data_IF_621177801473
#
_entry.id   IF_621177801473
#
_cell.length_a   1.000
_cell.length_b   1.000
_cell.length_c   1.000
_cell.angle_alpha   90.00
_cell.angle_beta   90.00
_cell.angle_gamma   90.00
#
_symmetry.space_group_name_H-M   'P 1'
#
loop_
_entity.id
_entity.type
_entity.pdbx_description
1 polymer ?
2 branched ?
3 branched ?
4 non-polymer ?
5 non-polymer ?
6 non-polymer ?
7 water ?
#
# COMPACT_ATOMS: atom_id res chain seq x y z
N UNK A 1 -16.21 -26.41 5.11
CA UNK A 1 -15.78 -25.92 6.48
C UNK A 1 -15.67 -24.39 6.50
N UNK A 2 -14.79 -23.81 5.67
CA UNK A 2 -14.61 -22.35 5.74
C UNK A 2 -15.60 -21.68 4.81
N UNK A 3 -16.06 -20.49 5.21
CA UNK A 3 -16.94 -19.70 4.38
C UNK A 3 -16.21 -18.43 3.95
N UNK A 4 -16.70 -17.86 2.85
CA UNK A 4 -16.13 -16.61 2.43
C UNK A 4 -16.38 -15.55 3.49
N UNK A 5 -15.38 -14.69 3.74
CA UNK A 5 -15.57 -13.60 4.68
C UNK A 5 -16.48 -12.53 4.07
N UNK A 6 -17.36 -11.99 4.92
CA UNK A 6 -18.21 -10.87 4.56
C UNK A 6 -17.78 -9.66 5.38
N UNK A 7 -17.83 -8.47 4.76
CA UNK A 7 -17.48 -7.22 5.46
C UNK A 7 -18.65 -6.74 6.31
N UNK A 8 -18.89 -7.36 7.46
CA UNK A 8 -20.14 -7.09 8.17
C UNK A 8 -19.94 -6.04 9.25
N UNK A 9 -18.70 -5.66 9.57
CA UNK A 9 -18.44 -4.81 10.71
C UNK A 9 -18.05 -3.43 10.22
N UNK A 10 -18.21 -2.43 11.09
CA UNK A 10 -17.64 -1.10 10.79
C UNK A 10 -16.26 -0.96 11.42
N UNK A 11 -15.60 0.17 11.18
CA UNK A 11 -14.29 0.40 11.80
C UNK A 11 -14.44 0.64 13.29
N UNK A 12 -13.45 0.16 14.07
CA UNK A 12 -13.34 0.57 15.46
C UNK A 12 -13.01 2.07 15.52
N UNK A 13 -13.36 2.70 16.66
CA UNK A 13 -13.03 4.10 16.82
C UNK A 13 -11.51 4.22 17.03
N UNK A 14 -10.88 5.06 16.20
CA UNK A 14 -9.45 5.27 16.23
C UNK A 14 -9.15 6.47 17.14
N UNK A 15 -8.62 6.19 18.35
CA UNK A 15 -8.23 7.30 19.22
C UNK A 15 -6.72 7.46 19.31
N UNK A 16 -5.94 6.46 18.80
CA UNK A 16 -4.49 6.54 18.67
C UNK A 16 -4.05 5.27 17.94
N UNK A 17 -2.73 5.13 17.78
CA UNK A 17 -2.17 4.00 17.04
C UNK A 17 -1.19 3.31 17.97
N UNK A 18 -1.25 1.98 18.02
CA UNK A 18 -0.29 1.20 18.80
C UNK A 18 0.63 0.41 17.88
N UNK A 19 1.83 0.10 18.37
CA UNK A 19 2.75 -0.70 17.57
C UNK A 19 2.17 -2.11 17.33
N UNK A 20 2.27 -2.57 16.08
CA UNK A 20 1.78 -3.89 15.70
C UNK A 20 2.91 -4.80 15.26
N UNK A 21 3.78 -4.34 14.35
CA UNK A 21 4.88 -5.19 13.92
C UNK A 21 6.02 -4.31 13.41
N UNK A 22 7.24 -4.85 13.47
CA UNK A 22 8.40 -4.12 13.00
C UNK A 22 9.46 -5.19 12.78
N UNK A 23 10.13 -5.17 11.64
CA UNK A 23 11.08 -6.26 11.35
C UNK A 23 12.55 -5.88 11.45
N UNK A 24 12.90 -4.56 11.53
CA UNK A 24 14.31 -4.24 11.73
C UNK A 24 15.15 -4.93 10.65
N UNK A 25 14.63 -5.05 9.41
CA UNK A 25 15.27 -5.92 8.43
C UNK A 25 16.66 -5.44 8.04
N UNK A 26 16.84 -4.09 7.93
CA UNK A 26 18.10 -3.56 7.43
C UNK A 26 19.19 -3.72 8.52
N UNK A 27 18.82 -3.43 9.78
CA UNK A 27 19.73 -3.65 10.90
C UNK A 27 20.20 -5.12 10.92
N UNK A 28 19.22 -6.03 10.85
CA UNK A 28 19.56 -7.44 11.03
C UNK A 28 20.33 -7.96 9.81
N UNK A 29 19.94 -7.47 8.62
CA UNK A 29 20.55 -7.94 7.37
C UNK A 29 21.98 -7.46 7.12
N UNK A 30 22.43 -6.50 7.95
CA UNK A 30 23.86 -6.15 7.93
C UNK A 30 24.76 -7.35 8.17
N UNK A 31 24.25 -8.41 8.86
CA UNK A 31 25.07 -9.58 9.16
C UNK A 31 24.16 -10.82 9.22
N UNK A 32 23.24 -10.94 8.28
CA UNK A 32 22.44 -12.17 8.16
C UNK A 32 21.87 -12.16 6.75
N UNK A 33 21.27 -13.29 6.32
CA UNK A 33 20.93 -13.44 4.92
C UNK A 33 19.52 -12.93 4.64
N UNK A 34 19.38 -11.61 4.66
CA UNK A 34 18.13 -10.90 4.47
C UNK A 34 18.07 -10.47 3.00
N UNK A 35 16.95 -10.73 2.36
CA UNK A 35 16.72 -10.33 0.97
C UNK A 35 16.51 -8.83 0.91
N UNK A 36 17.02 -8.26 -0.20
CA UNK A 36 16.69 -6.89 -0.55
C UNK A 36 15.25 -6.91 -1.00
N UNK A 37 14.48 -5.89 -0.56
CA UNK A 37 13.06 -5.78 -0.91
C UNK A 37 12.77 -4.33 -1.24
N UNK A 38 11.54 -4.09 -1.71
CA UNK A 38 10.86 -2.81 -1.62
C UNK A 38 9.37 -3.11 -1.86
N UNK A 39 8.53 -2.09 -1.77
CA UNK A 39 7.09 -2.22 -1.96
C UNK A 39 6.47 -3.28 -1.02
N UNK A 40 6.69 -3.14 0.30
CA UNK A 40 6.17 -4.10 1.27
C UNK A 40 4.71 -3.84 1.58
N UNK A 41 4.10 -4.82 2.25
CA UNK A 41 2.76 -4.62 2.81
C UNK A 41 2.51 -5.72 3.85
N UNK A 42 1.28 -5.73 4.37
CA UNK A 42 0.90 -6.72 5.38
C UNK A 42 -0.47 -7.26 4.96
N UNK A 43 -0.70 -8.56 5.25
CA UNK A 43 -1.98 -9.14 4.90
C UNK A 43 -2.26 -10.32 5.79
N UNK A 44 -3.54 -10.47 6.18
CA UNK A 44 -3.91 -11.57 7.09
C UNK A 44 -4.69 -12.66 6.40
N UNK A 45 -4.36 -13.88 6.83
CA UNK A 45 -5.20 -15.06 6.62
C UNK A 45 -6.04 -15.26 7.87
N UNK A 46 -7.01 -16.20 7.87
CA UNK A 46 -7.83 -16.41 9.06
C UNK A 46 -7.05 -16.85 10.29
N UNK A 47 -5.86 -17.41 10.11
CA UNK A 47 -5.11 -17.93 11.25
C UNK A 47 -3.71 -17.33 11.39
N UNK A 48 -3.38 -16.31 10.63
CA UNK A 48 -2.02 -15.75 10.73
C UNK A 48 -1.99 -14.45 9.94
N UNK A 49 -1.17 -13.48 10.38
CA UNK A 49 -0.92 -12.29 9.56
C UNK A 49 0.56 -12.30 9.18
N UNK A 50 0.85 -11.87 7.94
CA UNK A 50 2.24 -11.96 7.44
C UNK A 50 2.70 -10.65 6.82
N UNK A 51 4.04 -10.46 6.77
CA UNK A 51 4.59 -9.38 5.96
C UNK A 51 4.78 -9.88 4.53
N UNK A 52 4.68 -8.95 3.55
CA UNK A 52 4.84 -9.26 2.15
C UNK A 52 5.74 -8.17 1.56
N UNK A 53 6.40 -8.49 0.44
CA UNK A 53 7.12 -7.44 -0.31
C UNK A 53 7.60 -8.04 -1.62
N UNK A 54 8.16 -7.15 -2.47
CA UNK A 54 8.82 -7.61 -3.68
C UNK A 54 10.32 -7.75 -3.41
N UNK A 55 10.77 -9.01 -3.37
CA UNK A 55 12.18 -9.26 -3.34
C UNK A 55 12.84 -8.72 -4.59
N UNK A 56 14.16 -8.52 -4.49
CA UNK A 56 15.03 -8.20 -5.62
C UNK A 56 15.93 -9.39 -5.96
N UNK A 57 15.74 -10.52 -5.27
CA UNK A 57 16.45 -11.71 -5.72
C UNK A 57 17.95 -11.65 -5.41
N UNK A 58 18.26 -11.11 -4.25
CA UNK A 58 19.64 -11.00 -3.77
C UNK A 58 19.54 -10.66 -2.29
N UNK A 59 20.58 -10.98 -1.50
CA UNK A 59 20.66 -10.46 -0.13
C UNK A 59 21.22 -9.03 -0.17
N UNK A 60 21.12 -8.34 0.96
CA UNK A 60 21.58 -6.95 1.05
C UNK A 60 23.11 -6.88 1.01
N UNK A 61 23.76 -7.76 1.75
CA UNK A 61 25.23 -7.86 1.75
C UNK A 61 25.75 -8.51 0.48
N UNK A 62 24.88 -9.11 -0.34
CA UNK A 62 25.36 -9.77 -1.54
C UNK A 62 25.81 -8.75 -2.58
N UNK A 63 26.77 -9.15 -3.40
CA UNK A 63 27.20 -8.27 -4.48
C UNK A 63 26.11 -7.92 -5.49
N UNK A 64 25.07 -8.77 -5.66
CA UNK A 64 23.96 -8.49 -6.56
C UNK A 64 23.04 -7.43 -5.97
N UNK A 65 23.33 -6.92 -4.77
CA UNK A 65 22.50 -5.82 -4.27
C UNK A 65 22.79 -4.53 -5.05
N UNK A 66 23.95 -4.47 -5.75
CA UNK A 66 24.29 -3.27 -6.53
C UNK A 66 23.31 -3.16 -7.67
N UNK A 67 22.58 -2.03 -7.72
CA UNK A 67 21.65 -1.84 -8.82
C UNK A 67 20.18 -1.96 -8.40
N UNK A 68 19.94 -2.23 -7.12
CA UNK A 68 18.58 -2.53 -6.67
C UNK A 68 17.74 -1.28 -6.48
N UNK A 69 18.21 -0.07 -6.83
CA UNK A 69 17.27 1.04 -6.96
C UNK A 69 16.23 0.75 -8.06
N UNK A 70 16.60 -0.06 -9.07
CA UNK A 70 15.74 -0.29 -10.24
C UNK A 70 14.49 -1.07 -9.83
N UNK A 71 13.35 -0.64 -10.38
CA UNK A 71 12.07 -1.19 -9.95
C UNK A 71 11.72 -2.52 -10.60
N UNK A 72 12.16 -2.80 -11.84
CA UNK A 72 11.60 -3.93 -12.58
C UNK A 72 12.73 -4.77 -13.11
N UNK A 73 12.75 -6.03 -12.74
CA UNK A 73 13.70 -6.99 -13.30
C UNK A 73 13.04 -8.36 -13.26
N UNK A 74 13.75 -9.30 -13.89
CA UNK A 74 13.35 -10.71 -13.89
C UNK A 74 13.66 -11.41 -12.58
N UNK A 75 14.26 -10.73 -11.59
CA UNK A 75 14.76 -11.37 -10.38
C UNK A 75 13.88 -10.99 -9.19
N UNK A 76 12.75 -10.28 -9.46
CA UNK A 76 11.81 -9.91 -8.40
C UNK A 76 10.72 -10.96 -8.28
N UNK A 77 10.17 -11.02 -7.06
CA UNK A 77 9.06 -11.92 -6.74
C UNK A 77 8.30 -11.35 -5.54
N UNK A 78 7.01 -11.65 -5.48
CA UNK A 78 6.27 -11.36 -4.25
C UNK A 78 6.60 -12.48 -3.26
N UNK A 79 7.12 -12.08 -2.10
CA UNK A 79 7.37 -13.02 -0.99
C UNK A 79 6.53 -12.62 0.22
N UNK A 80 6.25 -13.63 1.06
CA UNK A 80 5.71 -13.33 2.38
C UNK A 80 6.54 -14.06 3.43
N UNK A 81 6.42 -13.60 4.67
CA UNK A 81 7.21 -14.16 5.74
C UNK A 81 6.54 -13.84 7.07
N UNK A 82 6.93 -14.52 8.17
CA UNK A 82 6.18 -14.34 9.43
C UNK A 82 6.26 -12.91 9.94
N UNK A 83 5.14 -12.49 10.56
CA UNK A 83 4.97 -11.13 11.07
C UNK A 83 6.17 -10.77 11.93
N UNK A 84 6.79 -9.63 11.57
CA UNK A 84 7.89 -9.00 12.31
C UNK A 84 9.22 -9.75 12.25
N UNK A 85 9.28 -10.97 11.65
CA UNK A 85 10.62 -11.44 11.30
C UNK A 85 11.10 -10.66 10.08
N UNK A 86 12.39 -10.69 9.70
CA UNK A 86 12.82 -10.05 8.47
C UNK A 86 12.64 -10.98 7.30
N UNK A 87 12.65 -10.49 6.05
CA UNK A 87 12.52 -11.36 4.89
C UNK A 87 13.84 -12.02 4.55
N UNK A 88 14.03 -13.22 5.03
CA UNK A 88 15.32 -13.88 4.80
C UNK A 88 15.24 -14.92 3.68
N UNK A 89 16.42 -15.32 3.23
CA UNK A 89 16.44 -16.34 2.21
C UNK A 89 15.70 -17.59 2.66
N UNK A 90 15.79 -17.94 3.94
CA UNK A 90 15.36 -19.23 4.47
C UNK A 90 13.92 -19.20 5.01
N UNK A 91 13.30 -18.03 5.18
CA UNK A 91 11.96 -18.01 5.77
C UNK A 91 10.98 -17.36 4.78
N UNK A 92 11.41 -16.90 3.62
CA UNK A 92 10.53 -16.13 2.72
C UNK A 92 9.86 -17.10 1.75
N UNK A 93 8.52 -17.04 1.68
CA UNK A 93 7.74 -17.94 0.81
C UNK A 93 7.39 -17.16 -0.44
N UNK A 94 7.75 -17.71 -1.61
CA UNK A 94 7.39 -16.96 -2.82
C UNK A 94 5.94 -17.23 -3.20
N UNK A 95 5.20 -16.14 -3.40
CA UNK A 95 3.79 -16.23 -3.80
C UNK A 95 3.64 -16.26 -5.31
N UNK A 96 4.52 -15.54 -6.02
CA UNK A 96 4.46 -15.50 -7.47
C UNK A 96 5.64 -14.64 -7.92
N UNK A 97 5.95 -14.66 -9.22
CA UNK A 97 7.10 -13.98 -9.82
C UNK A 97 6.62 -12.71 -10.51
N UNK A 98 7.34 -11.60 -10.24
CA UNK A 98 7.05 -10.35 -10.92
C UNK A 98 7.45 -9.15 -10.07
N UNK A 99 7.07 -7.97 -10.59
CA UNK A 99 7.57 -6.68 -10.07
C UNK A 99 6.46 -5.71 -9.75
N UNK A 100 5.21 -6.20 -9.65
CA UNK A 100 4.06 -5.44 -9.16
C UNK A 100 3.04 -6.45 -8.63
N UNK A 101 2.46 -6.21 -7.44
CA UNK A 101 1.62 -7.26 -6.86
C UNK A 101 0.45 -6.74 -6.05
N UNK A 102 -0.46 -7.67 -5.77
CA UNK A 102 -1.39 -7.52 -4.66
C UNK A 102 -1.71 -8.94 -4.16
N UNK A 103 -2.36 -9.04 -3.00
CA UNK A 103 -2.71 -10.35 -2.44
C UNK A 103 -3.79 -10.12 -1.40
N UNK A 104 -4.72 -11.09 -1.27
CA UNK A 104 -5.74 -11.02 -0.23
C UNK A 104 -6.34 -12.40 -0.04
N UNK A 105 -6.80 -12.62 1.19
CA UNK A 105 -7.47 -13.86 1.53
C UNK A 105 -8.98 -13.62 1.50
N UNK A 106 -9.74 -14.58 0.94
CA UNK A 106 -11.19 -14.40 0.84
C UNK A 106 -11.95 -15.08 1.96
N UNK A 107 -11.23 -15.68 2.93
CA UNK A 107 -11.85 -16.43 4.03
C UNK A 107 -11.69 -17.93 3.81
N UNK A 108 -11.64 -18.36 2.53
CA UNK A 108 -11.38 -19.76 2.20
C UNK A 108 -9.90 -19.97 1.85
N UNK A 109 -9.37 -19.16 0.92
CA UNK A 109 -7.95 -19.26 0.57
C UNK A 109 -7.51 -17.91 0.02
N UNK A 110 -6.26 -17.84 -0.35
CA UNK A 110 -5.63 -16.58 -0.76
C UNK A 110 -5.52 -16.46 -2.28
N UNK A 111 -5.80 -15.23 -2.75
CA UNK A 111 -5.48 -14.85 -4.13
C UNK A 111 -4.22 -13.99 -4.11
N UNK A 112 -3.25 -14.30 -5.00
CA UNK A 112 -2.08 -13.41 -5.13
C UNK A 112 -1.94 -13.08 -6.60
N UNK A 113 -1.53 -11.83 -6.90
CA UNK A 113 -1.39 -11.41 -8.31
C UNK A 113 -0.02 -10.80 -8.48
N UNK A 114 0.72 -11.27 -9.49
CA UNK A 114 2.02 -10.69 -9.81
C UNK A 114 2.06 -10.36 -11.29
N UNK A 115 2.59 -9.17 -11.59
CA UNK A 115 2.76 -8.73 -12.98
C UNK A 115 4.24 -8.83 -13.33
N UNK A 116 4.56 -9.38 -14.52
CA UNK A 116 5.94 -9.38 -14.97
C UNK A 116 5.96 -9.01 -16.44
N UNK A 117 7.18 -8.81 -16.99
CA UNK A 117 7.39 -8.60 -18.41
C UNK A 117 8.16 -7.32 -18.65
N UNK A 118 8.47 -7.07 -19.92
CA UNK A 118 9.06 -5.78 -20.29
C UNK A 118 7.94 -4.73 -20.21
N UNK A 119 8.32 -3.46 -20.26
CA UNK A 119 7.35 -2.38 -20.07
C UNK A 119 6.24 -2.41 -21.11
N UNK A 120 6.54 -2.85 -22.35
CA UNK A 120 5.55 -2.82 -23.41
C UNK A 120 4.84 -4.16 -23.61
N UNK A 121 5.01 -5.12 -22.67
CA UNK A 121 4.45 -6.44 -22.95
C UNK A 121 4.29 -7.19 -21.64
N UNK A 122 3.82 -6.49 -20.61
CA UNK A 122 3.66 -7.08 -19.28
C UNK A 122 2.37 -7.90 -19.19
N UNK A 123 2.31 -8.82 -18.21
CA UNK A 123 1.09 -9.59 -18.00
C UNK A 123 0.94 -9.89 -16.52
N UNK A 124 -0.31 -9.89 -16.05
CA UNK A 124 -0.65 -10.36 -14.71
C UNK A 124 -0.96 -11.86 -14.70
N UNK A 125 -0.50 -12.56 -13.68
CA UNK A 125 -0.96 -13.91 -13.38
C UNK A 125 -1.63 -13.88 -12.01
N UNK A 126 -2.88 -14.42 -12.02
CA UNK A 126 -3.71 -14.45 -10.82
C UNK A 126 -3.64 -15.87 -10.27
N UNK A 127 -3.07 -16.01 -9.06
CA UNK A 127 -2.93 -17.28 -8.36
C UNK A 127 -4.02 -17.36 -7.30
N UNK A 128 -4.59 -18.56 -7.14
CA UNK A 128 -5.63 -18.78 -6.14
C UNK A 128 -5.36 -20.15 -5.52
N UNK A 129 -5.33 -20.20 -4.18
CA UNK A 129 -4.98 -21.45 -3.48
C UNK A 129 -3.61 -21.92 -4.00
N UNK A 130 -2.66 -20.98 -4.15
CA UNK A 130 -1.26 -21.22 -4.51
C UNK A 130 -1.07 -21.89 -5.87
N UNK A 131 -2.05 -21.72 -6.76
CA UNK A 131 -1.92 -22.23 -8.13
C UNK A 131 -2.30 -21.11 -9.10
N UNK A 132 -1.71 -21.09 -10.30
CA UNK A 132 -2.10 -20.06 -11.29
C UNK A 132 -3.45 -20.43 -11.88
N UNK A 133 -4.32 -19.41 -12.00
CA UNK A 133 -5.68 -19.68 -12.50
C UNK A 133 -5.98 -18.83 -13.75
N UNK A 134 -5.70 -17.51 -13.72
CA UNK A 134 -6.06 -16.61 -14.80
C UNK A 134 -4.84 -15.76 -15.14
N UNK A 135 -4.80 -15.31 -16.40
CA UNK A 135 -3.77 -14.39 -16.85
C UNK A 135 -4.42 -13.23 -17.58
N UNK A 136 -3.81 -12.05 -17.47
CA UNK A 136 -4.31 -10.84 -18.15
C UNK A 136 -3.15 -10.16 -18.83
N UNK A 137 -3.30 -9.94 -20.15
CA UNK A 137 -2.24 -9.29 -20.93
C UNK A 137 -2.38 -7.77 -20.77
N UNK A 138 -1.24 -7.08 -20.87
CA UNK A 138 -1.25 -5.62 -20.96
C UNK A 138 -2.27 -5.12 -22.00
N UNK A 139 -3.05 -4.09 -21.60
CA UNK A 139 -4.04 -3.51 -22.51
C UNK A 139 -3.55 -2.17 -23.09
N UNK A 140 -2.53 -1.52 -22.48
CA UNK A 140 -2.05 -0.23 -22.97
C UNK A 140 -0.55 -0.27 -23.27
N UNK A 141 0.11 -1.42 -23.03
CA UNK A 141 1.51 -1.59 -23.42
C UNK A 141 2.44 -0.57 -22.76
N UNK A 142 2.17 -0.29 -21.49
CA UNK A 142 3.01 0.66 -20.77
C UNK A 142 2.92 0.39 -19.26
N UNK A 143 3.71 -0.60 -18.81
CA UNK A 143 3.90 -0.91 -17.39
C UNK A 143 2.53 -1.17 -16.72
N UNK A 144 1.88 -2.26 -17.19
CA UNK A 144 0.75 -2.80 -16.40
C UNK A 144 1.18 -2.91 -14.93
N UNK A 145 0.32 -2.44 -13.99
CA UNK A 145 0.77 -2.31 -12.60
C UNK A 145 -0.45 -2.27 -11.66
N UNK A 146 -0.21 -2.66 -10.42
CA UNK A 146 -1.32 -2.78 -9.47
C UNK A 146 -0.98 -2.18 -8.10
N UNK A 147 -1.61 -2.69 -7.04
CA UNK A 147 -1.77 -1.91 -5.81
C UNK A 147 -0.48 -1.80 -5.01
N UNK A 148 0.31 -2.88 -4.93
CA UNK A 148 1.47 -2.93 -4.02
C UNK A 148 1.00 -2.92 -2.56
N UNK A 149 -0.26 -3.32 -2.29
CA UNK A 149 -0.70 -3.63 -0.94
C UNK A 149 -1.89 -4.55 -1.06
N UNK A 150 -2.46 -4.96 0.08
CA UNK A 150 -3.49 -6.03 -0.02
C UNK A 150 -4.78 -5.56 -0.69
N UNK A 151 -5.42 -6.52 -1.38
CA UNK A 151 -6.79 -6.34 -1.84
C UNK A 151 -7.74 -6.75 -0.72
N UNK A 152 -9.04 -6.64 -0.99
CA UNK A 152 -10.08 -6.89 0.00
C UNK A 152 -11.19 -7.70 -0.66
N UNK A 153 -11.73 -8.71 0.05
CA UNK A 153 -12.79 -9.53 -0.51
C UNK A 153 -14.07 -9.40 0.30
N UNK A 154 -15.21 -9.68 -0.39
CA UNK A 154 -16.51 -9.71 0.27
C UNK A 154 -17.30 -10.82 -0.40
N UNK A 155 -17.74 -11.83 0.38
CA UNK A 155 -18.48 -12.95 -0.18
C UNK A 155 -17.81 -13.54 -1.42
N UNK A 156 -16.47 -13.63 -1.37
CA UNK A 156 -15.69 -14.27 -2.42
C UNK A 156 -15.26 -13.33 -3.53
N UNK A 157 -15.82 -12.11 -3.58
CA UNK A 157 -15.50 -11.17 -4.65
C UNK A 157 -14.39 -10.26 -4.14
N UNK A 158 -13.25 -10.27 -4.86
CA UNK A 158 -12.05 -9.53 -4.44
C UNK A 158 -11.74 -8.53 -5.55
N UNK A 159 -12.17 -7.24 -5.45
CA UNK A 159 -11.81 -6.25 -6.46
C UNK A 159 -10.34 -5.86 -6.36
N UNK A 160 -9.77 -5.55 -7.53
CA UNK A 160 -8.37 -5.17 -7.61
C UNK A 160 -8.31 -4.02 -8.60
N UNK A 161 -7.48 -3.02 -8.29
CA UNK A 161 -7.34 -1.87 -9.18
C UNK A 161 -5.99 -2.00 -9.87
N UNK A 162 -6.03 -1.88 -11.22
CA UNK A 162 -4.83 -1.90 -12.07
C UNK A 162 -4.76 -0.64 -12.91
N UNK A 163 -3.57 -0.26 -13.32
CA UNK A 163 -3.39 0.82 -14.27
C UNK A 163 -2.44 0.32 -15.37
N UNK A 164 -2.67 0.78 -16.61
CA UNK A 164 -1.70 0.54 -17.67
C UNK A 164 -1.71 1.82 -18.52
N UNK A 165 -0.51 2.31 -18.84
CA UNK A 165 -0.42 3.56 -19.59
C UNK A 165 0.50 4.52 -18.86
N UNK A 166 0.49 5.75 -19.35
CA UNK A 166 1.44 6.75 -18.88
C UNK A 166 1.31 7.01 -17.40
N UNK A 167 2.46 7.36 -16.81
CA UNK A 167 2.51 7.83 -15.44
C UNK A 167 2.40 9.37 -15.37
N UNK A 168 2.35 10.05 -16.52
CA UNK A 168 2.51 11.52 -16.60
C UNK A 168 1.44 12.13 -17.51
N UNK A 169 0.32 11.44 -17.65
CA UNK A 169 -0.86 11.89 -18.37
C UNK A 169 -1.95 10.83 -18.21
N UNK A 170 -3.08 10.96 -18.90
CA UNK A 170 -4.18 9.99 -18.78
C UNK A 170 -3.66 8.58 -19.03
N UNK A 171 -4.16 7.63 -18.20
CA UNK A 171 -3.83 6.24 -18.38
C UNK A 171 -5.13 5.43 -18.37
N UNK A 172 -4.99 4.11 -18.48
CA UNK A 172 -6.16 3.23 -18.56
C UNK A 172 -6.21 2.39 -17.27
N UNK A 173 -7.01 2.86 -16.32
CA UNK A 173 -7.20 2.15 -15.05
C UNK A 173 -8.44 1.28 -15.16
N UNK A 174 -8.33 0.06 -14.65
CA UNK A 174 -9.40 -0.90 -14.63
C UNK A 174 -9.60 -1.46 -13.23
N UNK A 175 -10.87 -1.67 -12.88
CA UNK A 175 -11.17 -2.39 -11.63
C UNK A 175 -11.65 -3.78 -12.04
N UNK A 176 -10.92 -4.82 -11.61
CA UNK A 176 -11.27 -6.19 -11.89
C UNK A 176 -11.95 -6.77 -10.67
N UNK A 177 -12.98 -7.57 -10.89
CA UNK A 177 -13.66 -8.27 -9.80
C UNK A 177 -13.39 -9.76 -9.96
N UNK A 178 -12.59 -10.30 -9.04
CA UNK A 178 -12.17 -11.69 -9.12
C UNK A 178 -12.98 -12.50 -8.11
N UNK A 179 -13.23 -13.76 -8.46
CA UNK A 179 -13.72 -14.72 -7.47
C UNK A 179 -13.10 -16.08 -7.77
N UNK A 180 -12.43 -16.68 -6.80
CA UNK A 180 -11.69 -17.94 -6.95
C UNK A 180 -10.70 -17.77 -8.09
N UNK A 181 -10.11 -16.56 -8.18
CA UNK A 181 -9.06 -16.31 -9.16
C UNK A 181 -9.57 -16.14 -10.58
N UNK A 182 -10.88 -16.19 -10.80
CA UNK A 182 -11.45 -16.00 -12.13
C UNK A 182 -12.05 -14.60 -12.23
N UNK A 183 -12.13 -14.10 -13.46
CA UNK A 183 -12.66 -12.75 -13.69
C UNK A 183 -14.18 -12.85 -13.79
N UNK A 184 -14.86 -12.21 -12.83
CA UNK A 184 -16.32 -12.08 -12.98
C UNK A 184 -16.67 -10.93 -13.93
N UNK A 185 -15.95 -9.79 -13.82
CA UNK A 185 -16.28 -8.54 -14.51
C UNK A 185 -15.01 -7.69 -14.41
N UNK A 186 -14.88 -6.73 -15.32
CA UNK A 186 -14.01 -5.58 -15.07
C UNK A 186 -14.71 -4.33 -15.59
N UNK A 187 -14.31 -3.18 -15.03
CA UNK A 187 -14.83 -1.91 -15.53
C UNK A 187 -13.70 -0.91 -15.63
N UNK A 188 -13.79 0.06 -16.57
CA UNK A 188 -12.84 1.17 -16.59
C UNK A 188 -13.17 2.13 -15.46
N UNK A 189 -12.13 2.83 -15.00
CA UNK A 189 -12.33 3.81 -13.95
C UNK A 189 -13.40 4.81 -14.39
N UNK A 190 -14.26 5.17 -13.46
CA UNK A 190 -15.23 6.25 -13.68
C UNK A 190 -15.07 7.24 -12.55
N UNK A 191 -15.87 8.30 -12.57
CA UNK A 191 -15.81 9.34 -11.55
C UNK A 191 -14.78 10.39 -11.89
N UNK A 192 -14.37 11.13 -10.87
CA UNK A 192 -13.62 12.37 -11.10
C UNK A 192 -12.12 12.24 -10.87
N UNK A 193 -11.64 11.09 -10.35
CA UNK A 193 -10.20 10.93 -10.22
C UNK A 193 -9.57 10.94 -11.61
N UNK A 194 -8.48 11.67 -11.80
CA UNK A 194 -7.97 11.84 -13.16
C UNK A 194 -6.79 10.93 -13.46
N UNK A 195 -6.20 10.31 -12.42
CA UNK A 195 -5.10 9.37 -12.63
C UNK A 195 -4.99 8.54 -11.35
N UNK A 196 -4.70 7.23 -11.50
CA UNK A 196 -4.72 6.30 -10.36
C UNK A 196 -3.50 5.40 -10.43
N UNK A 197 -2.82 5.29 -9.29
CA UNK A 197 -1.78 4.29 -9.14
C UNK A 197 -1.84 3.79 -7.70
N UNK A 198 -1.38 2.54 -7.51
CA UNK A 198 -0.96 2.05 -6.19
C UNK A 198 -2.04 2.25 -5.11
N UNK A 199 -3.25 1.72 -5.34
CA UNK A 199 -4.34 1.92 -4.38
C UNK A 199 -4.13 1.12 -3.10
N UNK A 200 -4.48 1.73 -1.97
CA UNK A 200 -4.43 1.12 -0.65
C UNK A 200 -5.87 1.01 -0.18
N UNK A 201 -6.31 -0.24 0.08
CA UNK A 201 -7.74 -0.49 0.27
C UNK A 201 -8.06 -1.13 1.62
N UNK A 202 -9.29 -0.91 2.08
CA UNK A 202 -9.82 -1.59 3.24
C UNK A 202 -11.33 -1.72 3.06
N UNK A 203 -11.94 -2.61 3.84
CA UNK A 203 -13.37 -2.86 3.73
C UNK A 203 -14.06 -2.69 5.06
N UNK A 204 -15.34 -2.26 4.99
CA UNK A 204 -16.18 -2.20 6.19
C UNK A 204 -17.60 -2.05 5.69
N UNK A 205 -18.55 -2.71 6.38
CA UNK A 205 -19.97 -2.65 6.03
C UNK A 205 -20.16 -2.71 4.51
N UNK A 206 -19.65 -3.81 3.92
CA UNK A 206 -19.94 -4.20 2.54
C UNK A 206 -19.54 -3.12 1.53
N UNK A 207 -18.52 -2.30 1.88
CA UNK A 207 -18.00 -1.30 0.96
C UNK A 207 -16.47 -1.34 1.06
N UNK A 208 -15.78 -1.24 -0.09
CA UNK A 208 -14.32 -1.21 -0.07
C UNK A 208 -13.89 0.19 -0.46
N UNK A 209 -13.01 0.75 0.38
CA UNK A 209 -12.50 2.09 0.08
C UNK A 209 -11.02 2.02 -0.25
N UNK A 210 -10.61 2.63 -1.36
CA UNK A 210 -9.22 2.63 -1.79
C UNK A 210 -8.73 4.07 -1.91
N UNK A 211 -7.58 4.36 -1.28
CA UNK A 211 -6.93 5.67 -1.38
C UNK A 211 -5.69 5.45 -2.21
N UNK A 212 -5.56 6.24 -3.29
CA UNK A 212 -4.56 5.92 -4.30
C UNK A 212 -3.63 7.11 -4.49
N UNK A 213 -2.85 7.04 -5.57
CA UNK A 213 -1.83 8.04 -5.90
C UNK A 213 -2.17 8.60 -7.28
N UNK A 214 -2.41 9.92 -7.39
CA UNK A 214 -2.50 10.56 -8.69
C UNK A 214 -1.11 11.04 -9.07
N UNK A 215 -0.41 10.24 -9.86
CA UNK A 215 1.00 10.58 -10.09
C UNK A 215 1.08 11.83 -11.00
N UNK A 216 0.06 12.02 -11.85
CA UNK A 216 0.17 13.00 -12.92
C UNK A 216 0.10 14.43 -12.37
N UNK A 217 -0.98 14.76 -11.67
CA UNK A 217 -1.27 16.15 -11.31
C UNK A 217 -1.51 16.41 -9.83
N UNK A 218 -1.98 15.41 -9.08
CA UNK A 218 -2.70 15.72 -7.84
C UNK A 218 -1.85 15.51 -6.59
N UNK A 219 -1.86 16.49 -5.67
CA UNK A 219 -1.19 16.29 -4.38
C UNK A 219 -2.17 15.94 -3.28
N UNK A 220 -3.48 16.07 -3.58
CA UNK A 220 -4.54 15.38 -2.83
C UNK A 220 -4.59 13.95 -3.40
N UNK A 221 -5.18 13.05 -2.63
CA UNK A 221 -5.20 11.66 -3.10
C UNK A 221 -6.56 11.30 -3.68
N UNK A 222 -6.55 10.56 -4.80
CA UNK A 222 -7.81 10.05 -5.35
C UNK A 222 -8.33 8.89 -4.48
N UNK A 223 -9.67 8.77 -4.46
CA UNK A 223 -10.34 7.77 -3.64
C UNK A 223 -11.28 7.02 -4.56
N UNK A 224 -11.18 5.68 -4.54
CA UNK A 224 -12.14 4.84 -5.26
C UNK A 224 -12.94 4.07 -4.21
N UNK A 225 -14.27 4.12 -4.31
CA UNK A 225 -15.14 3.39 -3.40
C UNK A 225 -15.89 2.34 -4.22
N UNK A 226 -15.78 1.09 -3.78
CA UNK A 226 -16.24 -0.04 -4.59
C UNK A 226 -17.33 -0.74 -3.79
N UNK A 227 -18.42 -1.04 -4.49
CA UNK A 227 -19.48 -1.93 -4.02
C UNK A 227 -19.20 -3.32 -4.58
N UNK A 228 -18.70 -4.29 -3.76
CA UNK A 228 -18.32 -5.60 -4.28
C UNK A 228 -19.50 -6.55 -4.54
N UNK A 229 -20.73 -6.12 -4.21
CA UNK A 229 -21.92 -6.91 -4.50
C UNK A 229 -22.43 -6.46 -5.87
N UNK A 230 -22.66 -5.16 -6.01
CA UNK A 230 -23.12 -4.65 -7.31
C UNK A 230 -22.00 -4.69 -8.34
N UNK A 231 -20.75 -4.76 -7.84
CA UNK A 231 -19.55 -4.66 -8.69
C UNK A 231 -19.55 -3.37 -9.53
N UNK A 232 -19.66 -2.25 -8.77
CA UNK A 232 -19.63 -0.90 -9.32
C UNK A 232 -18.72 -0.05 -8.44
N UNK A 233 -18.36 1.12 -8.91
CA UNK A 233 -17.53 1.97 -8.07
C UNK A 233 -17.77 3.43 -8.41
N UNK A 234 -17.24 4.28 -7.52
CA UNK A 234 -17.15 5.71 -7.80
C UNK A 234 -15.72 6.15 -7.53
N UNK A 235 -15.38 7.35 -8.00
CA UNK A 235 -14.09 7.94 -7.65
C UNK A 235 -14.25 9.45 -7.47
N UNK A 236 -13.38 9.96 -6.59
CA UNK A 236 -13.26 11.40 -6.31
C UNK A 236 -11.88 11.61 -5.70
N UNK A 237 -11.61 12.81 -5.15
CA UNK A 237 -10.40 13.05 -4.37
C UNK A 237 -10.81 13.33 -2.92
N UNK A 238 -9.86 13.13 -2.00
CA UNK A 238 -10.02 13.63 -0.64
C UNK A 238 -10.11 15.17 -0.72
N UNK A 239 -11.24 15.67 -0.24
CA UNK A 239 -11.55 17.11 -0.37
C UNK A 239 -10.64 17.96 0.54
N UNK A 240 -10.15 17.39 1.64
CA UNK A 240 -9.44 18.14 2.68
C UNK A 240 -8.26 18.89 2.10
N UNK A 241 -7.96 20.10 2.65
CA UNK A 241 -6.71 20.79 2.30
C UNK A 241 -5.48 20.22 3.00
N UNK A 242 -5.66 19.16 3.83
CA UNK A 242 -4.49 18.48 4.40
C UNK A 242 -3.99 17.52 3.33
N UNK A 243 -3.02 17.99 2.53
CA UNK A 243 -2.60 17.24 1.34
C UNK A 243 -1.69 16.08 1.76
N UNK A 244 -1.86 14.91 1.13
CA UNK A 244 -1.16 13.73 1.68
C UNK A 244 -0.33 12.95 0.65
N UNK A 245 -0.12 13.47 -0.56
CA UNK A 245 0.87 12.85 -1.42
C UNK A 245 2.25 13.42 -1.09
N UNK A 246 3.26 13.03 -1.86
CA UNK A 246 4.63 13.53 -1.65
C UNK A 246 5.36 13.31 -2.94
N UNK A 247 6.16 14.28 -3.46
CA UNK A 247 6.22 15.64 -2.96
C UNK A 247 4.90 16.35 -3.17
N UNK A 248 4.74 17.51 -2.53
CA UNK A 248 3.46 18.20 -2.59
C UNK A 248 3.76 19.68 -2.27
N UNK A 249 2.84 20.60 -2.59
CA UNK A 249 2.97 21.97 -2.07
C UNK A 249 2.54 22.06 -0.63
N UNK A 250 2.75 23.24 -0.02
CA UNK A 250 2.24 23.42 1.32
C UNK A 250 0.72 23.34 1.36
N UNK A 251 0.22 23.06 2.56
CA UNK A 251 -1.20 22.89 2.74
C UNK A 251 -1.93 24.22 2.51
N UNK A 252 -2.97 24.24 1.65
CA UNK A 252 -3.85 25.41 1.54
C UNK A 252 -4.90 25.41 2.64
N UNK A 253 -5.87 26.32 2.53
CA UNK A 253 -6.98 26.40 3.44
C UNK A 253 -8.18 25.65 2.87
N UNK A 254 -8.25 25.51 1.53
CA UNK A 254 -9.38 24.79 0.94
C UNK A 254 -8.81 23.84 -0.09
N UNK A 255 -9.29 22.57 -0.04
CA UNK A 255 -8.73 21.62 -1.00
C UNK A 255 -9.63 21.49 -2.24
N UNK A 256 -9.56 20.34 -2.93
CA UNK A 256 -10.37 20.09 -4.11
C UNK A 256 -10.96 18.68 -3.98
N UNK A 257 -12.28 18.58 -4.17
CA UNK A 257 -12.99 17.30 -4.06
C UNK A 257 -12.98 16.50 -5.37
N UNK A 258 -12.95 17.17 -6.56
CA UNK A 258 -13.23 16.52 -7.83
C UNK A 258 -12.17 16.82 -8.89
N UNK A 259 -10.99 17.27 -8.45
CA UNK A 259 -9.90 17.49 -9.37
C UNK A 259 -8.60 17.44 -8.59
N UNK A 260 -7.46 17.24 -9.28
CA UNK A 260 -6.17 17.20 -8.60
C UNK A 260 -5.84 18.58 -8.03
N UNK A 261 -5.34 18.61 -6.81
CA UNK A 261 -4.84 19.85 -6.24
C UNK A 261 -3.46 20.04 -6.80
N UNK A 262 -3.23 21.18 -7.52
CA UNK A 262 -2.02 21.27 -8.32
C UNK A 262 -0.81 21.81 -7.56
N UNK A 263 0.33 21.86 -8.26
CA UNK A 263 1.54 22.36 -7.65
C UNK A 263 2.73 21.41 -7.81
N UNK A 264 2.44 20.11 -7.94
CA UNK A 264 3.49 19.13 -8.19
C UNK A 264 3.00 18.15 -9.24
N UNK A 265 3.85 17.90 -10.26
CA UNK A 265 3.49 17.06 -11.39
C UNK A 265 4.39 15.84 -11.45
N UNK A 266 3.82 14.72 -11.96
CA UNK A 266 4.62 13.60 -12.41
C UNK A 266 5.45 13.02 -11.28
N UNK A 267 4.85 12.86 -10.10
CA UNK A 267 5.53 12.16 -9.02
C UNK A 267 4.49 11.87 -7.95
N UNK A 268 4.92 11.13 -6.90
CA UNK A 268 3.99 10.80 -5.82
C UNK A 268 4.62 9.73 -4.94
N UNK A 269 3.79 9.20 -4.05
CA UNK A 269 4.20 8.06 -3.23
C UNK A 269 2.92 7.30 -2.94
N UNK A 270 3.02 5.96 -2.83
CA UNK A 270 1.82 5.23 -2.39
C UNK A 270 1.52 5.60 -0.94
N UNK A 271 0.24 5.80 -0.66
CA UNK A 271 -0.18 6.10 0.72
C UNK A 271 -1.61 5.63 0.97
N UNK A 272 -2.24 6.10 2.07
CA UNK A 272 -3.51 5.50 2.48
C UNK A 272 -4.27 6.49 3.36
N UNK A 273 -5.55 6.14 3.60
CA UNK A 273 -6.32 6.82 4.61
C UNK A 273 -7.43 5.91 5.11
N UNK A 274 -8.04 6.28 6.25
CA UNK A 274 -9.28 5.67 6.70
C UNK A 274 -10.29 6.80 6.71
N UNK A 275 -11.38 6.61 5.94
CA UNK A 275 -12.33 7.71 5.73
C UNK A 275 -13.67 7.27 6.27
N UNK A 276 -14.01 7.78 7.46
CA UNK A 276 -15.14 7.22 8.20
C UNK A 276 -15.76 8.36 9.01
N UNK A 277 -16.16 9.47 8.33
CA UNK A 277 -16.81 10.54 9.09
C UNK A 277 -15.83 11.19 10.06
N UNK A 278 -16.29 11.39 11.30
CA UNK A 278 -15.42 12.04 12.25
C UNK A 278 -14.23 11.11 12.57
N UNK A 279 -14.40 9.81 12.34
CA UNK A 279 -13.36 8.81 12.62
C UNK A 279 -12.42 8.65 11.42
N UNK A 280 -11.95 9.76 10.87
CA UNK A 280 -11.12 9.79 9.70
C UNK A 280 -9.69 10.14 10.08
N UNK A 281 -8.76 9.32 9.59
CA UNK A 281 -7.34 9.54 9.81
C UNK A 281 -6.63 9.43 8.49
N UNK A 282 -5.71 10.39 8.24
CA UNK A 282 -4.90 10.42 7.04
C UNK A 282 -3.43 10.19 7.41
N UNK A 283 -2.75 9.35 6.62
CA UNK A 283 -1.30 9.30 6.76
C UNK A 283 -0.63 10.24 5.74
N UNK A 284 0.57 10.70 6.11
CA UNK A 284 1.40 11.39 5.14
C UNK A 284 2.86 11.47 5.63
N UNK A 285 3.76 11.71 4.68
CA UNK A 285 5.13 12.06 5.04
C UNK A 285 5.10 13.43 5.72
N UNK A 286 6.04 13.66 6.65
CA UNK A 286 6.13 15.01 7.23
C UNK A 286 6.69 16.01 6.21
N UNK A 287 7.78 15.65 5.55
CA UNK A 287 8.36 16.53 4.53
C UNK A 287 7.41 16.69 3.35
N UNK A 288 7.33 17.93 2.80
CA UNK A 288 6.62 18.17 1.55
C UNK A 288 7.49 17.86 0.35
N UNK A 289 8.80 17.65 0.55
CA UNK A 289 9.70 17.55 -0.59
C UNK A 289 10.19 16.12 -0.80
N UNK A 290 10.29 15.32 0.27
CA UNK A 290 10.94 14.02 0.13
C UNK A 290 10.26 13.00 1.03
N UNK A 291 10.65 11.73 0.81
CA UNK A 291 10.04 10.63 1.56
C UNK A 291 10.68 10.54 2.94
N UNK A 292 10.44 11.55 3.79
CA UNK A 292 11.01 11.62 5.12
C UNK A 292 9.89 11.92 6.10
N UNK A 293 9.98 11.26 7.24
CA UNK A 293 9.00 11.33 8.31
C UNK A 293 7.68 10.65 7.92
N UNK A 294 6.85 10.49 8.93
CA UNK A 294 5.51 9.95 8.70
C UNK A 294 4.65 10.31 9.88
N UNK A 295 3.42 10.73 9.61
CA UNK A 295 2.50 11.10 10.67
C UNK A 295 1.09 10.69 10.26
N UNK A 296 0.30 10.45 11.30
CA UNK A 296 -1.15 10.26 11.14
C UNK A 296 -1.84 11.51 11.67
N UNK A 297 -2.82 11.99 10.92
CA UNK A 297 -3.63 13.14 11.35
C UNK A 297 -5.09 12.75 11.33
N UNK A 298 -5.77 13.10 12.43
CA UNK A 298 -7.20 12.92 12.51
C UNK A 298 -7.85 14.14 11.84
N UNK A 299 -8.57 13.91 10.75
CA UNK A 299 -9.10 15.01 9.96
C UNK A 299 -10.57 14.67 9.75
N UNK A 300 -11.46 15.07 10.68
CA UNK A 300 -12.88 14.72 10.56
C UNK A 300 -13.47 15.10 9.20
N UNK A 301 -14.14 14.14 8.54
CA UNK A 301 -14.79 14.39 7.25
C UNK A 301 -13.84 14.80 6.15
N UNK A 302 -12.56 14.33 6.19
CA UNK A 302 -11.62 14.70 5.17
C UNK A 302 -12.16 14.41 3.78
N UNK A 303 -12.91 13.30 3.60
CA UNK A 303 -13.27 12.95 2.24
C UNK A 303 -14.16 14.02 1.63
N UNK A 304 -15.07 14.57 2.45
CA UNK A 304 -16.19 15.36 1.95
C UNK A 304 -16.06 16.86 2.27
N UNK A 305 -15.17 17.21 3.21
CA UNK A 305 -15.15 18.59 3.70
C UNK A 305 -13.89 19.28 3.22
N UNK A 306 -14.06 20.24 2.27
CA UNK A 306 -12.93 20.87 1.61
C UNK A 306 -12.22 21.95 2.43
N UNK A 307 -12.60 22.08 3.71
CA UNK A 307 -11.82 22.94 4.59
C UNK A 307 -11.38 22.19 5.86
N UNK A 308 -11.58 20.86 5.90
CA UNK A 308 -11.30 20.06 7.09
C UNK A 308 -9.80 20.10 7.45
N UNK A 309 -9.52 20.35 8.74
CA UNK A 309 -8.18 20.42 9.29
C UNK A 309 -8.06 19.44 10.46
N UNK A 310 -6.81 19.19 10.90
CA UNK A 310 -6.61 18.15 11.93
C UNK A 310 -7.16 18.52 13.29
N UNK A 311 -7.64 17.51 14.03
CA UNK A 311 -8.07 17.72 15.41
C UNK A 311 -7.22 16.89 16.37
N UNK A 312 -6.33 16.04 15.83
CA UNK A 312 -5.49 15.20 16.68
C UNK A 312 -4.47 14.60 15.74
N UNK A 313 -3.34 14.14 16.28
CA UNK A 313 -2.42 13.47 15.39
C UNK A 313 -1.47 12.54 16.14
N UNK A 314 -0.64 11.84 15.36
CA UNK A 314 0.37 11.00 15.99
C UNK A 314 1.57 10.94 15.06
N UNK A 315 2.78 11.23 15.57
CA UNK A 315 3.97 11.08 14.75
C UNK A 315 4.37 9.61 14.74
N UNK A 316 4.66 9.07 13.55
CA UNK A 316 5.07 7.66 13.44
C UNK A 316 6.58 7.56 13.19
N UNK A 317 7.12 8.40 12.29
CA UNK A 317 8.54 8.42 11.95
C UNK A 317 8.94 9.91 11.96
N UNK A 318 10.05 10.23 12.66
CA UNK A 318 10.49 11.61 12.67
C UNK A 318 10.89 12.06 11.29
N UNK A 319 10.83 13.38 11.09
CA UNK A 319 11.22 13.93 9.79
C UNK A 319 12.73 13.84 9.55
N UNK A 320 13.52 13.43 10.57
CA UNK A 320 14.92 13.16 10.33
C UNK A 320 15.21 11.69 10.02
N UNK A 321 14.16 10.88 9.79
CA UNK A 321 14.30 9.51 9.35
C UNK A 321 13.56 9.30 8.03
N UNK A 322 14.04 8.32 7.27
CA UNK A 322 13.43 8.03 5.96
C UNK A 322 12.17 7.18 6.13
N UNK A 323 11.18 7.51 5.31
CA UNK A 323 9.95 6.71 5.20
C UNK A 323 9.86 6.14 3.77
N UNK A 324 8.67 6.19 3.15
CA UNK A 324 8.47 5.47 1.91
C UNK A 324 6.99 5.18 1.72
N UNK A 325 6.70 4.13 0.94
CA UNK A 325 5.31 3.78 0.68
C UNK A 325 4.58 3.48 2.00
N UNK A 326 3.27 3.66 2.00
CA UNK A 326 2.48 3.21 3.13
C UNK A 326 1.13 2.70 2.62
N UNK A 327 0.47 1.83 3.42
CA UNK A 327 -0.73 1.17 2.89
C UNK A 327 -1.54 0.61 4.06
N UNK A 328 -2.80 0.28 3.76
CA UNK A 328 -3.78 -0.19 4.74
C UNK A 328 -3.93 -1.70 4.64
N UNK A 329 -4.24 -2.27 5.82
CA UNK A 329 -4.71 -3.65 5.90
C UNK A 329 -5.49 -3.75 7.21
N UNK A 330 -6.32 -4.80 7.33
CA UNK A 330 -6.93 -5.10 8.62
C UNK A 330 -6.94 -6.61 8.82
N UNK A 331 -7.06 -7.03 10.09
CA UNK A 331 -7.30 -8.44 10.39
C UNK A 331 -8.81 -8.66 10.41
N UNK A 332 -9.34 -9.08 9.27
CA UNK A 332 -10.76 -9.31 9.10
C UNK A 332 -11.27 -10.50 9.88
N UNK A 333 -10.37 -11.27 10.50
CA UNK A 333 -10.75 -12.49 11.22
C UNK A 333 -10.50 -12.36 12.72
N UNK A 334 -10.36 -11.13 13.23
CA UNK A 334 -10.18 -10.87 14.66
C UNK A 334 -11.50 -11.04 15.40
N UNK A 335 -11.41 -11.11 16.71
CA UNK A 335 -12.57 -11.17 17.58
C UNK A 335 -13.15 -9.78 17.75
N UNK A 336 -14.37 -9.72 18.26
CA UNK A 336 -14.92 -8.43 18.62
C UNK A 336 -15.89 -7.92 17.58
N UNK A 337 -16.28 -6.66 17.73
CA UNK A 337 -17.47 -6.20 17.06
C UNK A 337 -17.13 -5.22 15.95
N UNK A 338 -15.85 -4.87 15.79
CA UNK A 338 -15.48 -3.86 14.80
C UNK A 338 -14.14 -4.28 14.20
N UNK A 339 -13.81 -3.72 13.02
CA UNK A 339 -12.53 -4.00 12.37
C UNK A 339 -11.53 -2.92 12.81
N UNK A 340 -10.36 -3.36 13.27
CA UNK A 340 -9.33 -2.45 13.73
C UNK A 340 -8.43 -2.02 12.57
N UNK A 341 -8.50 -0.72 12.25
CA UNK A 341 -7.66 -0.17 11.20
C UNK A 341 -6.18 -0.43 11.46
N UNK A 342 -5.45 -0.86 10.43
CA UNK A 342 -3.98 -0.93 10.57
C UNK A 342 -3.34 -0.35 9.32
N UNK A 343 -2.06 -0.03 9.47
CA UNK A 343 -1.28 0.36 8.32
C UNK A 343 0.16 -0.04 8.50
N UNK A 344 0.91 0.05 7.39
CA UNK A 344 2.36 -0.11 7.48
C UNK A 344 3.02 1.10 6.83
N UNK A 345 4.30 1.34 7.19
CA UNK A 345 5.17 2.30 6.48
C UNK A 345 6.41 1.51 6.08
N UNK A 346 6.75 1.66 4.82
CA UNK A 346 8.02 1.20 4.27
C UNK A 346 9.10 2.22 4.63
N UNK A 347 10.17 1.77 5.29
CA UNK A 347 11.26 2.64 5.70
C UNK A 347 12.42 2.40 4.74
N UNK A 348 12.55 3.22 3.69
CA UNK A 348 13.50 2.96 2.61
C UNK A 348 14.90 3.40 3.04
N UNK A 349 15.84 2.50 2.81
CA UNK A 349 17.24 2.83 3.05
C UNK A 349 18.04 2.61 1.79
N UNK A 350 19.15 3.36 1.71
CA UNK A 350 19.99 3.24 0.53
C UNK A 350 19.62 4.25 -0.56
N UNK A 351 19.74 3.84 -1.82
CA UNK A 351 19.60 4.86 -2.88
C UNK A 351 18.14 5.25 -3.10
N UNK A 352 17.81 6.47 -3.56
CA UNK A 352 18.82 7.48 -3.94
C UNK A 352 19.27 8.41 -2.81
N UNK A 353 18.60 8.37 -1.65
CA UNK A 353 18.90 9.34 -0.60
C UNK A 353 20.21 9.07 0.10
N UNK A 354 20.59 7.79 0.19
CA UNK A 354 21.81 7.40 0.86
C UNK A 354 22.69 6.69 -0.15
N UNK A 355 23.43 7.45 -0.96
CA UNK A 355 24.11 6.85 -2.09
C UNK A 355 25.55 6.43 -1.83
N UNK A 356 25.95 6.33 -0.57
CA UNK A 356 27.25 5.73 -0.30
C UNK A 356 27.22 4.21 -0.42
N UNK A 357 26.01 3.63 -0.36
CA UNK A 357 25.80 2.22 -0.67
C UNK A 357 25.22 2.15 -2.06
N UNK A 358 25.33 0.96 -2.65
CA UNK A 358 24.93 0.77 -4.04
C UNK A 358 23.53 0.14 -4.18
N UNK A 359 22.89 -0.11 -3.04
CA UNK A 359 21.62 -0.82 -3.00
C UNK A 359 20.53 0.12 -2.53
N UNK A 360 19.30 -0.35 -2.74
CA UNK A 360 18.07 0.19 -2.16
C UNK A 360 17.32 -0.96 -1.48
N UNK A 361 16.92 -0.73 -0.24
CA UNK A 361 16.07 -1.73 0.41
C UNK A 361 15.15 -0.99 1.37
N UNK A 362 14.56 -1.75 2.31
CA UNK A 362 13.66 -1.11 3.25
C UNK A 362 13.50 -2.04 4.45
N UNK A 363 12.95 -1.48 5.54
CA UNK A 363 12.31 -2.34 6.54
C UNK A 363 10.85 -1.92 6.70
N UNK A 364 10.14 -2.58 7.61
CA UNK A 364 8.70 -2.35 7.80
C UNK A 364 8.47 -1.95 9.25
N UNK A 365 7.62 -0.94 9.42
CA UNK A 365 6.93 -0.77 10.70
C UNK A 365 5.43 -0.73 10.42
N UNK A 366 4.66 -1.20 11.39
CA UNK A 366 3.21 -1.24 11.18
C UNK A 366 2.52 -1.01 12.52
N UNK A 367 1.36 -0.36 12.46
CA UNK A 367 0.59 0.03 13.63
C UNK A 367 -0.87 -0.27 13.38
N UNK A 368 -1.61 -0.51 14.48
CA UNK A 368 -3.07 -0.65 14.39
C UNK A 368 -3.71 0.33 15.37
N UNK A 369 -5.03 0.57 15.21
CA UNK A 369 -5.66 1.60 16.03
C UNK A 369 -5.98 1.07 17.42
N UNK A 370 -5.99 2.03 18.36
CA UNK A 370 -6.47 1.73 19.71
C UNK A 370 -7.65 2.64 20.01
N UNK A 371 -8.58 2.17 20.85
CA UNK A 371 -9.61 3.07 21.40
C UNK A 371 -9.10 3.85 22.61
N UNK A 372 -7.89 3.55 23.11
CA UNK A 372 -7.25 4.41 24.10
C UNK A 372 -6.55 5.57 23.40
N UNK A 373 -6.15 6.58 24.20
CA UNK A 373 -5.30 7.67 23.69
C UNK A 373 -3.88 7.41 24.17
N UNK A 374 -3.16 6.58 23.42
CA UNK A 374 -1.84 6.11 23.87
C UNK A 374 -0.73 7.12 23.60
N UNK A 375 0.27 7.11 24.48
CA UNK A 375 1.52 7.80 24.26
C UNK A 375 2.15 7.40 22.93
N UNK A 376 2.90 8.31 22.32
CA UNK A 376 3.54 8.03 21.05
C UNK A 376 5.06 7.93 21.15
N UNK A 377 5.61 6.97 20.39
CA UNK A 377 7.04 6.90 20.10
C UNK A 377 7.23 7.08 18.61
N UNK A 378 8.49 7.32 18.18
CA UNK A 378 8.80 7.30 16.75
C UNK A 378 9.53 5.99 16.46
N UNK A 379 9.41 5.53 15.22
CA UNK A 379 9.84 4.16 14.88
C UNK A 379 10.70 4.22 13.62
N UNK A 380 11.98 4.54 13.76
CA UNK A 380 12.87 4.58 12.61
C UNK A 380 13.32 3.20 12.13
N UNK A 381 13.90 3.12 10.92
CA UNK A 381 14.48 1.86 10.51
C UNK A 381 15.54 1.38 11.46
N UNK A 382 16.47 2.25 11.84
CA UNK A 382 17.44 1.94 12.90
C UNK A 382 18.80 1.48 12.43
N UNK A 383 18.99 1.29 11.13
CA UNK A 383 20.30 0.85 10.65
C UNK A 383 21.24 2.04 10.47
N UNK A 384 22.56 1.76 10.67
CA UNK A 384 23.59 2.77 10.40
C UNK A 384 24.23 2.48 9.06
N UNK A 385 24.05 3.35 8.06
CA UNK A 385 24.58 3.17 6.72
C UNK A 385 26.09 3.00 6.74
N UNK A 386 26.76 3.71 7.66
CA UNK A 386 28.21 3.60 7.67
C UNK A 386 28.69 2.17 7.92
N UNK A 387 27.86 1.32 8.59
CA UNK A 387 28.29 -0.05 8.82
C UNK A 387 28.38 -0.89 7.54
N UNK A 388 27.68 -0.44 6.50
CA UNK A 388 27.63 -1.18 5.24
C UNK A 388 28.72 -0.75 4.26
N UNK A 389 29.59 0.20 4.67
CA UNK A 389 30.60 0.71 3.73
C UNK A 389 31.88 -0.10 3.81
X LIG B 1 4.87 -8.86 -27.29
X LIG B 1 5.80 -8.61 -28.47
X LIG B 1 5.36 -9.43 -29.69
X LIG B 1 5.23 -10.89 -29.27
X LIG B 1 4.20 -11.00 -28.16
X LIG B 1 3.88 -12.44 -27.66
X LIG B 1 6.94 -6.53 -28.78
X LIG B 1 6.62 -5.09 -29.17
X LIG B 1 5.78 -7.19 -28.79
X LIG B 1 6.38 -9.29 -30.70
X LIG B 1 4.70 -11.64 -30.40
X LIG B 1 4.79 -10.31 -27.05
X LIG B 1 5.10 -13.11 -27.39
X LIG B 1 8.09 -6.92 -28.56
X LIG B 2 5.44 -12.82 -30.68
X LIG B 2 4.54 -13.79 -31.50
X LIG B 2 5.39 -15.03 -31.73
X LIG B 2 6.64 -14.66 -32.53
X LIG B 2 7.35 -13.54 -31.83
X LIG B 2 8.59 -13.03 -32.58
X LIG B 2 2.20 -13.62 -30.94
X LIG B 2 1.00 -14.14 -30.21
X LIG B 2 3.40 -14.14 -30.73
X LIG B 2 4.59 -16.10 -32.32
X LIG B 2 7.50 -15.80 -32.57
X LIG B 2 6.46 -12.43 -31.58
X LIG B 2 8.10 -12.48 -33.83
X LIG B 2 1.99 -12.70 -31.80
X LIG B 3 7.93 -16.23 -33.89
X LIG B 3 9.16 -17.09 -33.75
X LIG B 3 9.46 -17.70 -35.11
X LIG B 3 8.24 -18.34 -35.74
X LIG B 3 7.11 -17.33 -35.81
X LIG B 3 5.85 -17.95 -36.35
X LIG B 3 8.80 -18.16 -32.83
X LIG B 3 10.47 -18.65 -34.83
X LIG B 3 8.54 -18.78 -37.09
X LIG B 3 6.82 -16.90 -34.46
X LIG B 3 4.89 -16.94 -36.73
X LIG B 4 11.42 -18.72 -35.89
X LIG B 4 12.22 -19.98 -35.70
X LIG B 4 13.01 -19.91 -34.37
X LIG B 4 13.93 -18.67 -34.36
X LIG B 4 13.06 -17.40 -34.61
X LIG B 4 14.01 -16.20 -34.77
X LIG B 4 13.13 -19.89 -36.85
X LIG B 4 13.77 -21.08 -34.14
X LIG B 4 14.59 -18.55 -33.09
X LIG B 4 12.29 -17.59 -35.80
X LIG B 4 13.09 -15.11 -34.58
X LIG B 5 14.00 -20.99 -37.03
X LIG B 5 14.90 -20.56 -38.22
X LIG B 5 14.02 -20.56 -39.46
X LIG B 5 13.41 -21.92 -39.64
X LIG B 5 12.56 -22.28 -38.42
X LIG B 5 12.01 -23.69 -38.48
X LIG B 5 15.97 -21.51 -38.32
X LIG B 5 14.93 -20.26 -40.56
X LIG B 5 12.52 -21.90 -40.77
X LIG B 5 13.44 -22.24 -37.29
X LIG B 5 12.87 -24.74 -38.96
X LIG B 6 17.26 -21.02 -37.94
X LIG B 6 18.24 -22.09 -38.39
X LIG B 6 18.05 -23.38 -37.54
X LIG B 6 18.23 -23.02 -36.04
X LIG B 6 17.14 -22.02 -35.70
X LIG B 6 17.21 -21.52 -34.27
X LIG B 6 19.57 -21.59 -38.21
X LIG B 6 19.02 -24.33 -37.94
X LIG B 6 17.93 -24.21 -35.27
X LIG B 6 17.30 -20.79 -36.49
X LIG B 6 18.47 -20.93 -33.96
X LIG B 7 5.12 -16.49 -38.13
X LIG B 7 4.20 -15.31 -38.30
X LIG B 7 2.74 -15.73 -38.29
X LIG B 7 2.53 -16.81 -39.34
X LIG B 7 3.46 -17.95 -38.99
X LIG B 7 3.41 -19.13 -39.97
X LIG B 7 4.50 -14.71 -39.58
X LIG B 7 1.88 -14.61 -38.58
X LIG B 7 1.21 -17.32 -39.18
X LIG B 7 4.74 -17.53 -39.05
X LIG B 7 3.53 -18.56 -41.30
X LIG B 8 0.92 -14.31 -37.57
X LIG B 8 -0.05 -13.30 -38.20
X LIG B 8 0.71 -12.01 -38.49
X LIG B 8 1.40 -11.42 -37.25
X LIG B 8 2.30 -12.49 -36.65
X LIG B 8 2.86 -12.09 -35.28
X LIG B 8 -1.09 -13.05 -37.28
X LIG B 8 -0.24 -11.11 -39.05
X LIG B 8 2.27 -10.30 -37.56
X LIG B 8 1.52 -13.69 -36.44
X LIG B 8 4.08 -12.81 -35.02
X LIG B 9 3.48 -19.54 -42.36
X LIG B 9 3.42 -18.81 -43.69
X LIG B 9 2.12 -17.99 -43.63
X LIG B 9 0.88 -18.88 -43.46
X LIG B 9 1.03 -19.76 -42.24
X LIG B 9 -0.08 -20.81 -42.22
X LIG B 9 3.48 -19.74 -44.81
X LIG B 9 2.05 -17.12 -44.76
X LIG B 9 -0.26 -18.11 -43.17
X LIG B 9 2.32 -20.39 -42.26
X LIG B 9 -0.22 -21.39 -40.91
X LIG C 1 -21.17 -14.52 3.67
X LIG C 1 -21.28 -15.71 4.60
X LIG C 1 -21.64 -16.94 3.74
X LIG C 1 -22.93 -16.65 2.99
X LIG C 1 -22.75 -15.37 2.18
X LIG C 1 -23.92 -14.88 1.34
X LIG C 1 -19.87 -16.19 6.59
X LIG C 1 -18.49 -16.29 7.18
X LIG C 1 -20.00 -15.94 5.25
X LIG C 1 -21.79 -18.06 4.60
X LIG C 1 -23.17 -17.67 1.96
X LIG C 1 -22.42 -14.29 3.07
X LIG C 1 -25.03 -14.76 2.25
X LIG C 1 -20.93 -16.36 7.24
X LIG C 2 -23.98 -18.80 2.39
X LIG C 2 -24.54 -19.40 1.10
X LIG C 2 -25.36 -20.66 1.45
X LIG C 2 -24.44 -21.67 2.12
X LIG C 2 -23.80 -21.08 3.39
X LIG C 2 -22.67 -22.02 3.76
X LIG C 2 -25.03 -17.68 -0.66
X LIG C 2 -26.08 -16.68 -1.07
X LIG C 2 -25.36 -18.43 0.39
X LIG C 2 -25.92 -21.22 0.25
X LIG C 2 -25.09 -22.92 2.40
X LIG C 2 -23.22 -19.77 3.14
X LIG C 2 -22.11 -21.64 5.01
X LIG C 2 -23.94 -17.79 -1.23
X LIG D 1 28.14 -1.12 -8.80
X LIG D 1 29.63 -1.26 -8.60
X LIG D 1 30.22 -0.12 -9.45
X LIG D 1 29.61 0.21 -10.78
X LIG D 1 28.11 0.24 -10.70
X LIG D 1 27.49 0.41 -12.07
X LIG D 1 30.47 -1.99 -6.35
X LIG D 1 30.60 -1.79 -4.88
X LIG D 1 29.84 -1.08 -7.14
X LIG D 1 31.51 -0.56 -9.91
X LIG D 1 30.07 1.52 -11.20
X LIG D 1 27.77 -1.04 -10.17
X LIG D 1 27.82 -0.75 -12.82
X LIG D 1 30.94 -2.99 -6.81
X LIG E 1 1.07 13.22 -7.00
X LIG F 1 26.99 -16.52 6.92
X LIG G 1 -7.52 -25.43 -15.79
X LIG G 1 -8.20 -24.40 -16.52
X LIG G 1 -6.12 -24.94 -15.41
X LIG G 1 -6.31 -23.71 -14.70
X LIG G 1 -5.48 -25.88 -14.40
X LIG G 1 -4.14 -25.52 -14.08
X LIG H 1 13.44 18.58 2.53
X LIG H 1 14.00 17.61 1.67
X LIG H 1 12.74 17.89 3.68
X LIG H 1 13.51 16.74 3.97
X LIG H 1 12.62 18.74 4.94
X LIG H 1 11.29 18.77 5.48
X LIG I 1 18.95 -5.59 -9.53
X LIG I 1 18.37 -5.27 -10.80
X LIG I 1 20.43 -5.86 -9.64
X LIG I 1 20.78 -7.08 -8.95
X LIG I 1 20.90 -5.99 -11.07
X LIG I 1 20.55 -7.26 -11.63
X LIG J 1 -12.39 8.67 -14.89
X LIG J 1 -13.72 9.04 -15.21
X LIG J 1 -11.48 9.86 -15.18
X LIG J 1 -10.12 9.46 -15.11
X LIG J 1 -11.78 10.54 -16.50
X LIG J 1 -10.96 11.70 -16.66
#
# INVERSE_FOLDING_TARGET
IRDFNNLTKGLCTINSWHIYGKDNAVRIGEDSDVLVTREPYVSCDPDECRFYALSQGTTIRGKHSNGTIHDRSQYRALISWPLSSPPTVYNSRVECIGWSSTSCHDGKTRMSICISGPNNNASAVIWYNRRPVTEINTWARNILRTQESECVCHNGVCPVVFTDGSATGPAETRIYYFKEGKILKWEPLAGTAKHIEECSCYGERAEITCTCRDNWQGSNRPVIRIDPVAMTHTSQYICSPVLTDNPRPNDPTVGKCNDPYPGNNNNGVKGFSYLDGVNTWLGRTISIASRSGYEMLKVPNALTDDKSKPTQGQTIVLNTDWSGYSGSFMDYWAEGECYRACFYVELIRGRPKEDKVWWTSNSIVSMCSSTEFLGQWDWPDGAKIEYFL
NAG C1 C2 C3 C4 C5 C6 C7 C8 N2 O3 O4 O5 O6 O7
NAG C1 C2 C3 C4 C5 C6 C7 C8 N2 O3 O4 O5 O6 O7
BMA C1 C2 C3 C4 C5 C6 O2 O3 O4 O5 O6
MAN C1 C2 C3 C4 C5 C6 O2 O3 O4 O5 O6
MAN C1 C2 C3 C4 C5 C6 O2 O3 O4 O5 O6
MAN C1 C2 C3 C4 C5 C6 O2 O3 O4 O5 O6
MAN C1 C2 C3 C4 C5 C6 O2 O3 O4 O5 O6
MAN C1 C2 C3 C4 C5 C6 O2 O3 O4 O5 O6
MAN C1 C2 C3 C4 C5 C6 O2 O3 O4 O5 O6
NAG C1 C2 C3 C4 C5 C6 C7 C8 N2 O3 O4 O5 O6 O7
NAG C1 C2 C3 C4 C5 C6 C7 C8 N2 O3 O4 O5 O6 O7
NAG C1 C2 C3 C4 C5 C6 C7 C8 N2 O3 O4 O5 O6 O7
CA CA
CA CA
GOL C1 O1 C2 O2 C3 O3
GOL C1 O1 C2 O2 C3 O3
GOL C1 O1 C2 O2 C3 O3
GOL C1 O1 C2 O2 C3 O3
#
